data_IF_695519033338
#
_entry.id   IF_695519033338
#
_cell.length_a   1.000
_cell.length_b   1.000
_cell.length_c   1.000
_cell.angle_alpha   90.00
_cell.angle_beta   90.00
_cell.angle_gamma   90.00
#
_symmetry.space_group_name_H-M   'P 1'
#
loop_
_entity.id
_entity.type
_entity.pdbx_description
1 polymer ?
#
# COMPACT_ATOMS: atom_id res chain seq x y z
N UNK A 1 -18.50 18.62 2.37
CA UNK A 1 -17.31 17.96 1.92
C UNK A 1 -16.18 17.51 2.69
N UNK A 2 -15.69 16.41 2.86
CA UNK A 2 -14.41 16.21 4.25
C UNK A 2 -13.77 16.14 3.27
N UNK A 3 -13.04 17.06 3.00
CA UNK A 3 -11.39 16.78 2.33
C UNK A 3 -10.95 15.64 2.92
N UNK A 4 -11.07 14.36 2.52
CA UNK A 4 -10.19 13.53 3.49
C UNK A 4 -8.64 13.82 3.34
N UNK A 5 -8.02 14.65 4.19
CA UNK A 5 -6.36 14.92 4.64
C UNK A 5 -5.53 13.05 4.38
N UNK A 6 -4.50 13.72 3.92
CA UNK A 6 -3.65 12.27 3.54
C UNK A 6 -3.09 11.55 4.30
N UNK A 7 -3.48 11.77 5.93
CA UNK A 7 -3.40 11.25 7.30
C UNK A 7 -4.82 10.22 7.25
N UNK A 8 -5.79 10.82 7.17
CA UNK A 8 -7.40 10.34 7.08
C UNK A 8 -7.29 9.20 5.94
N UNK A 9 -6.99 9.53 5.21
CA UNK A 9 -6.43 8.32 3.92
C UNK A 9 -5.33 7.27 4.77
N UNK A 10 -4.11 7.37 4.84
CA UNK A 10 -3.32 6.44 5.80
C UNK A 10 -3.96 5.48 6.78
N UNK A 11 -4.62 6.56 7.74
CA UNK A 11 -5.60 5.49 8.89
C UNK A 11 -5.90 4.36 8.35
N UNK A 12 -7.21 4.90 7.24
CA UNK A 12 -8.43 3.79 6.36
C UNK A 12 -7.15 2.81 6.27
N UNK A 13 -6.65 3.51 5.55
CA UNK A 13 -5.13 2.16 4.61
C UNK A 13 -4.71 1.67 5.32
N UNK A 14 -4.39 1.57 7.11
CA UNK A 14 -4.16 1.04 7.51
C UNK A 14 -4.99 0.02 8.19
N UNK A 15 -5.83 0.68 8.31
CA UNK A 15 -7.17 -0.13 9.11
C UNK A 15 -7.59 -1.46 7.86
N UNK A 16 -7.49 -1.15 6.65
CA UNK A 16 -7.77 -2.17 5.31
C UNK A 16 -6.59 -3.39 5.24
N UNK A 17 -5.16 -2.55 5.67
CA UNK A 17 -3.95 -3.80 5.81
C UNK A 17 -4.60 -4.88 7.18
N UNK A 18 -5.20 -4.54 8.17
CA UNK A 18 -5.41 -5.06 9.02
C UNK A 18 -4.91 -5.01 10.35
N UNK A 19 -5.63 -4.74 11.40
CA UNK A 19 -5.29 -4.36 13.55
C UNK A 19 -4.03 -4.74 13.86
N UNK A 20 -3.79 -5.75 13.66
CA UNK A 20 -2.69 -6.48 14.83
C UNK A 20 -1.47 -6.39 13.96
N UNK A 21 -1.17 -6.67 13.00
CA UNK A 21 0.63 -7.41 12.61
C UNK A 21 1.28 -5.88 11.84
N UNK A 22 0.54 -5.06 11.82
CA UNK A 22 1.44 -3.66 10.64
C UNK A 22 1.73 -3.13 11.67
N UNK A 23 3.32 -2.70 11.99
CA UNK A 23 4.22 -1.91 12.50
C UNK A 23 4.80 -0.69 11.48
N UNK A 24 4.85 0.55 12.08
CA UNK A 24 5.45 1.44 10.99
C UNK A 24 6.66 1.37 11.92
N UNK A 25 7.71 0.92 11.01
CA UNK A 25 9.50 0.80 11.72
C UNK A 25 9.90 1.75 11.50
N UNK A 26 11.17 2.20 12.63
CA UNK A 26 11.83 3.16 12.85
C UNK A 26 12.29 3.72 11.80
N UNK A 27 11.90 3.97 10.50
CA UNK A 27 12.59 4.85 9.38
C UNK A 27 11.01 5.09 8.45
N UNK A 28 10.37 4.94 9.38
CA UNK A 28 8.85 5.62 8.84
C UNK A 28 8.22 4.07 7.48
N UNK A 29 8.62 3.09 7.39
CA UNK A 29 7.99 2.78 6.32
C UNK A 29 6.79 1.24 7.46
N UNK A 30 5.71 0.72 6.73
CA UNK A 30 4.81 0.19 6.87
C UNK A 30 5.46 -1.81 6.66
N UNK A 31 5.48 -1.87 7.88
CA UNK A 31 6.17 -3.00 8.18
C UNK A 31 4.81 -4.53 8.05
N UNK A 32 5.04 -4.77 7.17
CA UNK A 32 3.80 -5.99 7.07
C UNK A 32 4.51 -7.57 7.47
N UNK A 33 4.04 -8.38 8.02
CA UNK A 33 4.51 -9.94 8.96
C UNK A 33 3.77 -10.50 7.93
N UNK A 34 2.43 -10.64 8.06
CA UNK A 34 1.30 -10.78 7.23
C UNK A 34 0.43 -10.54 6.25
N UNK A 35 -0.27 -11.65 5.23
CA UNK A 35 -0.59 -11.06 4.28
C UNK A 35 -1.63 -11.86 4.02
N UNK A 36 -3.51 -11.65 3.88
CA UNK A 36 -4.26 -12.37 3.50
C UNK A 36 -4.19 -13.94 4.55
N UNK A 37 -3.97 -13.38 5.52
CA UNK A 37 -4.03 -15.04 6.99
C UNK A 37 -2.96 -15.70 6.41
N UNK A 38 -1.93 -15.11 5.74
CA UNK A 38 -0.69 -15.96 5.49
C UNK A 38 0.75 -15.13 6.47
N UNK A 39 1.83 -15.94 6.78
CA UNK A 39 2.68 -15.19 7.73
C UNK A 39 3.43 -15.73 6.42
N UNK A 40 4.40 -14.22 6.21
CA UNK A 40 5.26 -13.93 5.87
C UNK A 40 6.98 -14.48 5.87
N UNK A 41 7.55 -15.39 5.25
CA UNK A 41 9.06 -15.71 5.91
C UNK A 41 9.69 -14.74 6.16
N UNK A 42 9.56 -13.80 5.72
CA UNK A 42 10.20 -12.42 5.85
C UNK A 42 9.42 -11.36 6.34
N UNK A 43 9.37 -10.54 6.90
CA UNK A 43 8.68 -9.11 6.68
C UNK A 43 8.92 -8.15 5.61
N UNK A 44 7.98 -7.82 4.73
CA UNK A 44 8.24 -6.88 4.26
C UNK A 44 8.57 -5.43 4.40
N UNK A 45 8.85 -4.57 3.67
CA UNK A 45 8.75 -3.18 3.65
C UNK A 45 7.56 -2.39 2.90
N UNK A 46 6.69 -2.23 3.28
CA UNK A 46 5.83 -0.84 2.38
C UNK A 46 6.42 0.68 2.39
N UNK A 47 6.97 0.84 1.61
CA UNK A 47 7.65 2.40 1.41
C UNK A 47 6.51 3.60 1.32
N UNK A 48 6.05 4.12 2.42
CA UNK A 48 4.66 4.96 2.06
C UNK A 48 4.64 5.70 3.25
N UNK A 49 4.36 7.04 2.96
CA UNK A 49 4.07 8.21 3.89
C UNK A 49 2.60 9.04 3.98
N UNK A 50 2.01 9.59 4.73
CA UNK A 50 0.64 9.71 4.51
C UNK A 50 0.54 10.48 2.77
N UNK A 51 1.57 11.47 3.06
CA UNK A 51 1.75 12.37 1.54
C UNK A 51 1.85 11.62 0.53
N UNK A 52 3.12 10.63 0.42
CA UNK A 52 3.38 9.64 -0.63
C UNK A 52 1.91 8.86 -1.45
N UNK A 53 1.37 8.61 0.12
CA UNK A 53 0.18 7.61 -0.47
C UNK A 53 -0.82 8.40 -1.02
N UNK A 54 -1.28 9.59 -0.51
CA UNK A 54 -2.51 10.47 -1.03
C UNK A 54 -1.64 11.10 -2.08
N UNK A 55 -0.83 11.37 -2.47
CA UNK A 55 -0.30 11.87 -4.01
C UNK A 55 -0.57 10.52 -5.49
N UNK A 56 -0.13 9.11 -4.56
CA UNK A 56 -0.20 7.97 -5.37
C UNK A 56 -1.14 7.57 -6.01
N UNK A 57 -2.69 8.03 -4.59
CA UNK A 57 -4.37 7.29 -4.64
C UNK A 57 -4.65 8.33 -6.09
N UNK A 58 -3.84 9.50 -5.91
CA UNK A 58 -4.71 11.01 -6.61
C UNK A 58 -4.41 10.59 -7.78
N UNK A 59 -3.07 9.62 -8.21
CA UNK A 59 -2.76 9.57 -9.19
C UNK A 59 -3.43 8.37 -10.09
N UNK A 60 -3.92 7.31 -9.34
CA UNK A 60 -4.72 6.13 -9.75
C UNK A 60 -6.00 6.23 -9.57
N UNK A 61 -6.81 7.69 -9.13
CA UNK A 61 -8.37 7.93 -9.72
C UNK A 61 -8.89 6.98 -10.41
N UNK A 62 -8.38 7.67 -11.88
CA UNK A 62 -9.03 7.35 -12.68
C UNK A 62 -9.65 6.23 -12.97
N UNK A 63 -8.19 5.20 -13.24
CA UNK A 63 -7.88 3.21 -13.12
C UNK A 63 -8.88 3.36 -12.17
N UNK A 64 -8.96 3.57 -10.70
CA UNK A 64 -9.87 2.97 -9.54
C UNK A 64 -11.25 3.30 -9.96
N UNK A 65 -11.49 4.25 -9.83
CA UNK A 65 -13.19 4.51 -10.70
C UNK A 65 -13.39 3.67 -11.86
N UNK A 66 -12.27 3.34 -13.14
CA UNK A 66 -12.48 2.63 -13.78
C UNK A 66 -12.80 1.08 -14.03
N UNK A 67 -12.29 0.59 -12.54
CA UNK A 67 -11.85 -0.39 -11.85
C UNK A 67 -13.28 -1.01 -11.14
N UNK A 68 -13.53 0.06 -10.28
CA UNK A 68 -14.61 0.11 -9.12
C UNK A 68 -15.59 1.17 -9.45
N UNK A 69 -16.44 0.81 -10.49
CA UNK A 69 -17.30 2.64 -10.75
C UNK A 69 -18.70 2.29 -9.76
N UNK A 70 -18.96 1.84 -8.92
CA UNK A 70 -19.63 2.20 -7.62
C UNK A 70 -19.29 2.67 -6.45
N UNK A 71 -17.80 2.68 -6.26
CA UNK A 71 -17.18 2.40 -5.26
C UNK A 71 -16.70 4.78 -5.70
N UNK A 72 -16.86 5.15 -3.97
CA UNK A 72 -15.91 6.98 -4.42
C UNK A 72 -14.64 6.81 -4.75
N UNK A 73 -14.34 7.63 -5.25
CA UNK A 73 -12.91 7.63 -6.50
C UNK A 73 -11.76 7.83 -5.64
N UNK A 74 -11.69 8.00 -4.55
CA UNK A 74 -10.51 8.00 -3.87
C UNK A 74 -10.31 6.45 -2.84
N UNK A 75 -11.41 5.69 -2.73
CA UNK A 75 -11.82 4.50 -1.86
C UNK A 75 -11.60 3.46 -3.77
N UNK A 76 -11.91 3.67 -4.44
CA UNK A 76 -11.67 2.67 -5.72
C UNK A 76 -10.24 2.91 -5.87
N UNK A 77 -8.96 4.35 -5.93
CA UNK A 77 -8.24 4.43 -5.95
C UNK A 77 -7.66 3.36 -4.65
N UNK A 78 -8.20 3.53 -3.71
CA UNK A 78 -7.60 2.69 -2.43
C UNK A 78 -7.18 0.94 -2.69
N UNK A 79 -8.81 0.61 -3.26
CA UNK A 79 -9.12 -0.75 -3.46
C UNK A 79 -7.74 -1.08 -5.01
N UNK A 80 -7.96 -0.18 -5.88
CA UNK A 80 -6.59 -0.73 -6.78
C UNK A 80 -5.30 -0.92 -6.24
N UNK A 81 -4.74 0.13 -5.40
CA UNK A 81 -4.15 0.03 -4.63
C UNK A 81 -3.42 -1.07 -3.61
N UNK A 82 -4.52 -1.58 -3.17
CA UNK A 82 -4.20 -3.07 -2.60
C UNK A 82 -4.01 -3.94 -3.47
N UNK A 83 -5.03 -3.89 -4.53
CA UNK A 83 -4.89 -4.77 -5.27
C UNK A 83 -3.63 -4.75 -5.83
N UNK A 84 -2.66 -3.87 -6.06
CA UNK A 84 -0.99 -3.98 -7.08
C UNK A 84 -0.23 -4.12 -5.45
N UNK A 85 -0.07 -3.67 -4.50
CA UNK A 85 -0.10 -4.35 -3.11
C UNK A 85 -0.22 -6.13 -3.34
N UNK A 86 -1.15 -6.70 -3.73
CA UNK A 86 -1.23 -7.95 -3.86
C UNK A 86 -0.72 -8.65 -4.66
N UNK A 87 -0.68 -8.02 -5.38
CA UNK A 87 0.51 -8.23 -6.73
C UNK A 87 1.50 -8.22 -6.52
N UNK A 88 2.63 -7.08 -5.88
CA UNK A 88 3.61 -6.97 -5.87
C UNK A 88 3.99 -8.05 -4.60
N UNK A 89 3.41 -8.52 -3.64
CA UNK A 89 3.72 -9.39 -2.69
C UNK A 89 3.67 -10.62 -3.10
N UNK A 90 2.83 -11.50 -4.15
CA UNK A 90 2.82 -12.69 -4.72
C UNK A 90 3.80 -12.94 -5.82
N UNK A 91 4.26 -12.21 -6.03
CA UNK A 91 4.67 -12.24 -7.74
C UNK A 91 6.44 -11.38 -7.58
N UNK A 92 7.07 -11.30 -6.05
CA UNK A 92 8.03 -10.57 -5.59
C UNK A 92 9.12 -11.69 -5.59
N UNK A 93 10.45 -11.04 -6.19
CA UNK A 93 11.85 -12.14 -6.42
C UNK A 93 11.91 -12.63 -5.09
N UNK A 94 13.10 -13.45 -5.14
CA UNK A 94 13.31 -14.02 -3.66
C UNK A 94 14.46 -12.91 -3.56
N UNK A 95 14.79 -12.50 -2.04
CA UNK A 95 15.30 -11.31 -1.30
C UNK A 95 14.63 -9.99 -1.35
N UNK A 96 13.80 -9.77 -2.55
CA UNK A 96 13.08 -8.60 -2.67
C UNK A 96 11.69 -8.20 -1.36
N UNK A 97 12.76 -7.24 -0.36
CA UNK A 97 11.88 -7.31 0.76
C UNK A 97 11.21 -6.09 0.79
N UNK A 98 11.63 -5.05 -0.20
CA UNK A 98 11.09 -3.55 -0.08
C UNK A 98 9.90 -3.60 -0.77
N UNK A 99 8.54 -2.82 -0.70
CA UNK A 99 7.62 -2.56 -1.85
C UNK A 99 7.18 -1.27 -2.15
N UNK A 100 7.40 -0.11 -3.56
CA UNK A 100 7.62 0.59 -3.15
C UNK A 100 6.33 1.15 -4.30
N UNK A 101 5.76 1.92 -4.36
CA UNK A 101 4.64 2.55 -4.99
C UNK A 101 5.32 3.31 -6.15
N UNK A 102 5.16 3.30 -7.37
CA UNK A 102 5.72 3.75 -8.60
C UNK A 102 4.38 4.23 -8.98
N UNK A 103 4.33 4.68 -10.45
CA UNK A 103 3.27 5.21 -11.54
C UNK A 103 2.61 4.07 -12.29
N UNK A 104 2.88 2.68 -11.95
CA UNK A 104 1.74 1.39 -12.16
C UNK A 104 1.59 1.01 -11.12
N UNK A 105 2.05 1.48 -9.54
CA UNK A 105 1.16 0.69 -8.79
C UNK A 105 2.36 0.47 -7.92
N UNK A 106 2.43 -1.08 -7.38
CA UNK A 106 3.38 -0.86 -6.52
C UNK A 106 4.34 -2.13 -7.22
N UNK A 107 5.45 -2.08 -6.52
CA UNK A 107 6.51 -3.03 -7.15
C UNK A 107 7.79 -3.35 -6.21
N UNK A 108 8.27 -4.70 -5.95
CA UNK A 108 8.66 -5.17 -5.41
C UNK A 108 10.76 -4.61 -5.88
N UNK A 109 11.32 -4.66 -4.35
CA UNK A 109 13.05 -4.06 -4.78
C UNK A 109 13.68 -5.00 -3.37
N UNK A 110 15.17 -5.07 -4.13
CA UNK A 110 15.90 -5.57 -3.05
C UNK A 110 15.64 -4.46 -1.62
N UNK A 111 16.13 -4.78 -0.60
CA UNK A 111 16.01 -4.04 0.55
C UNK A 111 17.18 -3.04 0.56
N UNK A 112 16.69 -1.76 0.38
CA UNK A 112 17.17 -0.60 0.70
C UNK A 112 18.21 -1.00 2.25
N UNK A 113 19.72 -1.33 1.65
CA UNK A 113 20.25 -0.77 2.38
C UNK A 113 20.59 0.37 3.59
N UNK A 114 20.74 0.21 4.35
CA UNK A 114 20.80 0.87 5.69
C UNK A 114 21.98 1.72 5.76
#
# INVERSE_FOLDING_TARGET
MHRTDDEGIFEEFLRRLGDEDVRTSADGAVELRSWEDVELDVPLRLRVTPRSLGEHLRALEHAGASAFPEAQPVVGALQLFLVHLDEAIRTRRPGHTDLVPDTTGVRSAPPHDA
#
